data_IF_312252713242
#
_entry.id   IF_312252713242
#
_cell.length_a   1.000
_cell.length_b   1.000
_cell.length_c   1.000
_cell.angle_alpha   90.00
_cell.angle_beta   90.00
_cell.angle_gamma   90.00
#
_symmetry.space_group_name_H-M   'P 1'
#
loop_
_entity.id
_entity.type
_entity.pdbx_description
1 polymer ?
#
# COMPACT_ATOMS: atom_id res chain seq x y z
N UNK A 1 -18.07 8.89 23.71
CA UNK A 1 -17.48 7.69 23.42
C UNK A 1 -16.32 7.49 22.63
N UNK A 2 -15.38 7.09 23.41
CA UNK A 2 -14.01 7.03 22.84
C UNK A 2 -13.90 5.96 21.35
N UNK A 3 -13.40 6.21 20.39
CA UNK A 3 -12.59 5.98 19.48
C UNK A 3 -12.10 4.59 19.57
N UNK A 4 -12.49 3.63 20.09
CA UNK A 4 -11.89 2.40 20.45
C UNK A 4 -12.63 1.31 20.20
N UNK A 5 -13.44 1.08 19.27
CA UNK A 5 -14.37 -0.57 18.96
C UNK A 5 -14.33 -0.83 17.68
N UNK A 6 -13.76 -0.55 16.31
CA UNK A 6 -14.31 -1.54 15.14
C UNK A 6 -13.37 -1.98 14.91
N UNK A 7 -12.82 -2.98 15.79
CA UNK A 7 -11.58 -4.05 14.95
C UNK A 7 -13.15 -4.63 14.47
N UNK A 8 -14.08 -4.52 13.39
CA UNK A 8 -14.15 -5.85 12.87
C UNK A 8 -13.88 -6.93 12.26
N UNK A 9 -14.22 -8.09 12.41
CA UNK A 9 -13.59 -8.94 11.70
C UNK A 9 -14.39 -9.47 10.92
N UNK A 10 -12.42 -8.90 10.15
CA UNK A 10 -11.86 -8.95 8.51
C UNK A 10 -12.12 -9.69 8.02
N UNK A 11 -13.05 -10.74 7.16
CA UNK A 11 -13.08 -11.30 6.69
C UNK A 11 -12.09 -11.58 5.66
N UNK A 12 -11.48 -12.96 5.53
CA UNK A 12 -10.40 -13.32 4.67
C UNK A 12 -10.87 -12.81 3.62
N UNK A 13 -11.89 -12.69 3.09
CA UNK A 13 -11.79 -12.31 1.35
C UNK A 13 -13.28 -11.54 1.68
N UNK A 14 -12.60 -10.29 1.20
CA UNK A 14 -13.60 -8.95 0.73
C UNK A 14 -13.46 -8.61 -0.43
N UNK A 15 -14.47 -8.27 -2.06
CA UNK A 15 -14.89 -7.76 -2.74
C UNK A 15 -13.31 -7.81 -4.02
N UNK A 16 -12.98 -9.13 -3.51
CA UNK A 16 -11.76 -9.44 -4.57
C UNK A 16 -10.32 -9.50 -4.04
N UNK A 17 -10.58 -9.11 -2.48
CA UNK A 17 -9.38 -8.73 -2.07
C UNK A 17 -9.24 -9.71 -0.60
N UNK A 18 -7.96 -10.62 -0.58
CA UNK A 18 -7.27 -11.19 0.43
C UNK A 18 -6.85 -10.07 1.55
N UNK A 19 -7.25 -10.31 3.04
CA UNK A 19 -6.27 -9.95 4.08
C UNK A 19 -4.91 -9.61 4.15
N UNK A 20 -3.78 -8.72 4.49
CA UNK A 20 -2.58 -8.53 4.55
C UNK A 20 -2.11 -8.32 6.10
N UNK A 21 -1.24 -9.07 6.77
CA UNK A 21 -0.57 -8.44 8.01
C UNK A 21 0.07 -7.15 7.83
N UNK A 22 -0.47 -6.06 8.36
CA UNK A 22 0.34 -4.97 8.67
C UNK A 22 1.51 -5.13 8.91
N UNK A 23 2.90 -4.92 8.10
CA UNK A 23 4.47 -4.56 8.24
C UNK A 23 4.94 -3.79 9.81
N UNK A 24 5.51 -4.62 10.67
CA UNK A 24 5.72 -3.51 11.61
C UNK A 24 7.17 -2.31 11.29
N UNK A 25 6.73 -1.07 11.76
CA UNK A 25 8.00 0.10 11.39
C UNK A 25 8.85 -0.10 11.50
N UNK A 26 9.46 -1.26 12.46
CA UNK A 26 10.74 -1.57 13.02
C UNK A 26 11.47 -2.60 11.47
N UNK A 27 11.00 -3.15 10.50
CA UNK A 27 11.14 -3.84 9.33
C UNK A 27 10.89 -2.78 8.03
N UNK A 28 10.77 -1.61 8.57
CA UNK A 28 10.40 -0.91 7.46
C UNK A 28 12.09 -0.09 7.08
N UNK A 29 12.54 0.14 5.98
CA UNK A 29 13.51 0.40 5.74
C UNK A 29 13.05 1.99 4.07
N UNK A 30 14.08 2.68 3.79
CA UNK A 30 13.82 3.38 2.69
C UNK A 30 14.23 3.24 1.88
N UNK A 31 13.50 3.55 0.51
CA UNK A 31 14.32 3.38 -0.93
C UNK A 31 14.99 4.45 -1.45
N UNK A 32 13.58 5.56 -1.54
CA UNK A 32 14.18 6.95 -2.08
C UNK A 32 13.21 8.01 -2.07
N UNK A 33 12.82 9.04 -1.84
CA UNK A 33 11.86 9.94 -1.77
C UNK A 33 11.17 9.77 -0.59
N UNK A 34 11.24 9.24 0.46
CA UNK A 34 10.66 8.83 1.56
C UNK A 34 9.93 7.26 1.63
N UNK A 35 10.09 6.93 0.69
CA UNK A 35 9.04 5.87 0.26
C UNK A 35 9.94 4.75 0.79
N UNK A 36 9.25 3.76 1.56
CA UNK A 36 9.89 2.78 2.78
C UNK A 36 8.69 1.32 2.10
N UNK A 37 10.11 0.09 1.81
CA UNK A 37 9.46 -0.94 2.00
C UNK A 37 9.55 -1.87 3.08
N UNK A 38 9.39 -3.56 2.78
CA UNK A 38 9.77 -4.34 4.48
C UNK A 38 10.44 -5.25 3.70
N UNK A 39 11.24 -5.96 4.77
CA UNK A 39 11.91 -6.85 4.60
C UNK A 39 13.52 -6.74 3.70
N UNK A 40 13.35 -8.03 2.34
CA UNK A 40 14.72 -7.94 1.60
C UNK A 40 13.87 -6.52 0.23
N UNK A 41 12.47 -6.30 0.03
CA UNK A 41 12.52 -5.70 -0.46
C UNK A 41 13.55 -4.55 -1.00
N UNK A 42 13.41 -3.07 -0.28
CA UNK A 42 14.06 -2.63 -0.49
C UNK A 42 15.35 -2.73 -1.29
N UNK A 43 16.30 -3.83 -0.90
CA UNK A 43 17.51 -4.63 -1.43
C UNK A 43 17.31 -5.02 -2.88
N UNK A 44 16.43 -5.43 -2.98
CA UNK A 44 15.94 -6.19 -4.81
C UNK A 44 15.24 -5.19 -5.22
N UNK A 45 14.56 -3.83 -5.13
CA UNK A 45 14.35 -2.38 -5.68
C UNK A 45 15.41 -1.94 -6.09
N UNK A 46 16.58 -1.56 -5.35
CA UNK A 46 17.51 -0.72 -5.84
C UNK A 46 18.37 -1.99 -6.62
N UNK A 47 18.69 -2.79 -6.77
CA UNK A 47 19.12 -4.08 -7.43
C UNK A 47 18.57 -3.61 -8.96
N UNK A 48 16.88 -3.81 -8.88
CA UNK A 48 16.51 -3.27 -10.30
C UNK A 48 16.39 -1.82 -10.66
N UNK A 49 16.21 -0.91 -10.29
CA UNK A 49 16.72 0.12 -10.48
C UNK A 49 18.23 0.09 -11.24
N UNK A 50 19.17 0.12 -10.26
CA UNK A 50 20.80 -0.28 -10.90
C UNK A 50 20.53 -0.94 -12.27
N UNK A 51 19.99 -2.35 -12.15
CA UNK A 51 19.99 -2.73 -13.60
C UNK A 51 19.37 -1.82 -14.74
N UNK A 52 17.89 -0.96 -14.36
CA UNK A 52 17.80 -0.59 -15.44
C UNK A 52 18.42 0.20 -16.37
N UNK A 53 18.74 1.07 -15.12
CA UNK A 53 19.72 2.45 -15.48
C UNK A 53 21.10 2.08 -16.28
N UNK A 54 21.67 0.52 -15.99
CA UNK A 54 22.67 0.29 -16.79
C UNK A 54 22.65 -0.33 -17.92
N UNK A 55 21.12 -0.38 -19.16
CA UNK A 55 20.94 -0.93 -19.58
C UNK A 55 20.99 0.21 -21.11
N UNK A 56 21.04 0.20 -21.96
CA UNK A 56 21.82 1.02 -23.59
C UNK A 56 20.29 1.88 -23.11
N UNK A 57 19.20 1.98 -22.98
CA UNK A 57 18.05 2.85 -23.40
C UNK A 57 18.09 3.53 -21.46
N UNK A 58 19.08 3.22 -20.53
CA UNK A 58 19.09 4.23 -19.61
C UNK A 58 17.47 4.43 -18.91
N UNK A 59 17.22 3.88 -18.31
CA UNK A 59 15.67 3.32 -17.82
C UNK A 59 15.68 4.11 -16.39
N UNK A 60 14.84 4.96 -16.07
CA UNK A 60 15.03 5.65 -14.52
C UNK A 60 13.89 5.38 -14.21
N UNK A 61 13.75 3.92 -12.86
CA UNK A 61 12.63 3.96 -12.23
C UNK A 61 12.53 5.38 -11.16
N UNK A 62 11.39 5.23 -10.21
CA UNK A 62 11.30 6.34 -9.13
C UNK A 62 9.85 5.53 -8.91
N UNK A 63 10.28 5.31 -7.15
CA UNK A 63 9.02 4.70 -6.23
C UNK A 63 8.36 6.03 -6.12
N UNK A 64 6.74 5.89 -6.60
CA UNK A 64 5.61 6.47 -6.46
C UNK A 64 4.43 6.22 -5.44
N UNK A 65 4.84 4.95 -4.45
CA UNK A 65 4.38 4.69 -3.11
C UNK A 65 5.21 3.17 -2.98
N UNK A 66 5.14 2.94 -1.77
CA UNK A 66 5.42 2.10 -1.36
C UNK A 66 4.79 1.25 0.48
N UNK A 67 5.11 1.32 1.44
CA UNK A 67 4.27 0.72 2.39
C UNK A 67 3.06 1.92 3.08
N UNK A 68 2.10 1.47 3.05
CA UNK A 68 1.07 2.31 3.54
C UNK A 68 0.24 1.66 4.92
N UNK A 69 0.33 2.51 6.08
CA UNK A 69 -0.85 2.50 7.11
C UNK A 69 -2.03 1.57 6.53
N UNK A 70 -2.61 1.30 7.78
CA UNK A 70 -4.28 1.23 7.57
C UNK A 70 -5.07 2.72 7.52
N UNK A 71 -4.80 3.72 8.35
CA UNK A 71 -5.43 4.82 8.44
C UNK A 71 -4.81 5.60 6.96
N UNK A 72 -4.04 5.59 6.22
CA UNK A 72 -3.74 6.12 5.31
C UNK A 72 -4.27 5.72 3.69
N UNK A 73 -4.53 4.00 3.92
CA UNK A 73 -5.44 3.64 3.49
C UNK A 73 -7.19 3.50 3.27
N UNK A 74 -7.51 4.01 4.72
CA UNK A 74 -8.72 4.23 5.27
C UNK A 74 -9.21 5.46 4.36
N UNK A 75 -8.34 6.74 4.99
CA UNK A 75 -8.25 7.89 3.84
C UNK A 75 -9.00 7.99 1.94
N UNK A 76 -7.50 6.94 1.90
CA UNK A 76 -7.67 6.61 0.24
C UNK A 76 -9.03 6.10 -0.37
N UNK A 77 -9.39 5.04 0.29
CA UNK A 77 -10.49 4.27 0.30
C UNK A 77 -11.88 5.28 0.54
N UNK A 78 -11.99 5.55 1.54
CA UNK A 78 -13.13 6.23 1.85
C UNK A 78 -13.41 7.62 1.88
N UNK A 79 -12.77 8.55 1.82
CA UNK A 79 -12.59 9.80 1.32
C UNK A 79 -12.41 10.16 -0.09
N UNK A 80 -12.35 8.91 -1.16
CA UNK A 80 -12.17 9.57 -2.41
C UNK A 80 -13.43 9.13 -2.68
N UNK A 81 -13.85 7.91 -2.07
CA UNK A 81 -15.59 7.62 -2.42
C UNK A 81 -16.02 8.68 -1.92
N UNK A 82 -16.17 9.00 -0.93
CA UNK A 82 -17.20 10.73 -0.78
C UNK A 82 -16.95 11.80 -1.67
N UNK A 83 -15.99 11.91 -1.96
CA UNK A 83 -15.24 12.98 -3.19
C UNK A 83 -15.89 13.06 -4.59
N UNK A 84 -16.22 11.52 -4.73
CA UNK A 84 -16.45 11.10 -6.40
C UNK A 84 -17.65 10.34 -6.41
N UNK A 85 -18.41 10.97 -5.41
CA UNK A 85 -20.32 9.86 -4.85
C UNK A 85 -19.81 8.59 -5.69
N UNK A 86 -18.79 7.70 -5.03
CA UNK A 86 -18.47 6.15 -5.77
C UNK A 86 -19.06 4.94 -4.22
N UNK A 87 -19.51 4.32 -5.19
CA UNK A 87 -19.97 3.03 -4.29
C UNK A 87 -18.65 2.59 -4.19
N UNK A 88 -18.32 1.67 -2.53
CA UNK A 88 -17.72 0.99 -2.01
C UNK A 88 -17.41 0.24 -3.06
N UNK A 89 -18.02 -0.70 -3.85
CA UNK A 89 -17.77 -1.66 -4.42
C UNK A 89 -16.96 -1.10 -6.08
N UNK A 90 -17.45 0.27 -6.40
CA UNK A 90 -16.63 0.43 -7.41
C UNK A 90 -15.36 1.37 -7.39
N UNK A 91 -15.01 1.39 -5.72
CA UNK A 91 -13.66 2.14 -5.44
C UNK A 91 -13.09 0.93 -5.32
N UNK A 92 -13.12 -0.14 -4.47
CA UNK A 92 -12.90 -1.25 -4.68
C UNK A 92 -12.08 -1.80 -5.90
N UNK A 93 -12.39 -1.93 -7.19
CA UNK A 93 -11.89 -1.99 -8.12
C UNK A 93 -10.43 -1.30 -8.65
N UNK A 94 -10.11 -0.10 -8.02
CA UNK A 94 -8.82 0.73 -8.18
C UNK A 94 -8.39 1.02 -6.78
N UNK A 95 -8.88 0.70 -6.16
CA UNK A 95 -8.30 0.76 -4.30
C UNK A 95 -8.81 0.15 -3.55
N UNK A 96 -8.05 -1.08 -3.32
CA UNK A 96 -8.21 -1.66 -1.84
C UNK A 96 -9.07 -1.25 -0.91
N UNK A 97 -9.78 -1.94 -0.12
CA UNK A 97 -10.06 -1.91 1.24
C UNK A 97 -9.11 -1.40 2.12
N UNK A 98 -9.55 -0.97 3.52
CA UNK A 98 -8.27 -0.73 4.68
C UNK A 98 -7.89 -2.66 5.13
N UNK A 99 -6.69 -2.84 4.86
CA UNK A 99 -6.85 -4.31 5.34
C UNK A 99 -6.46 -5.20 4.20
N UNK A 100 -6.88 -4.85 3.26
CA UNK A 100 -6.45 -5.62 2.13
C UNK A 100 -5.67 -5.21 1.33
N UNK A 101 -4.74 -4.21 1.11
CA UNK A 101 -3.66 -3.87 0.43
C UNK A 101 -2.21 -4.53 0.72
N UNK A 102 -1.84 -4.63 -0.48
CA UNK A 102 -0.42 -5.27 0.04
C UNK A 102 0.75 -3.91 0.21
N UNK A 103 -0.12 -2.92 -0.17
CA UNK A 103 0.58 -2.03 0.50
C UNK A 103 1.17 -1.69 2.21
N UNK A 104 0.51 -2.38 2.69
CA UNK A 104 0.45 -2.55 4.24
C UNK A 104 1.84 -3.50 4.45
N UNK A 105 2.25 -4.40 3.52
CA UNK A 105 3.43 -5.19 4.07
C UNK A 105 4.24 -4.95 3.25
#
# INVERSE_FOLDING_TARGET
MTAAHLVAKTSKYFNGHYTYKVASAKVLQPVDNGVKLQMDAPKAFKVTVKQARSQAQGIRLNPLSGFRSTAEQHYLFHEVVRQRGQTLARRAKVSTPPGYSEHCT
#
